data_IF_111424343195
#
_entry.id   IF_111424343195
#
_cell.length_a   1.000
_cell.length_b   1.000
_cell.length_c   1.000
_cell.angle_alpha   90.00
_cell.angle_beta   90.00
_cell.angle_gamma   90.00
#
_symmetry.space_group_name_H-M   'P 1'
#
loop_
_entity.id
_entity.type
_entity.pdbx_description
1 polymer ?
#
# COMPACT_ATOMS: atom_id res chain seq x y z
N UNK A 1 -1.17 21.52 19.80
CA UNK A 1 -1.64 21.93 18.47
C UNK A 1 -3.33 21.46 19.07
N UNK A 2 -4.31 21.84 18.68
CA UNK A 2 -5.59 21.69 19.10
C UNK A 2 -6.43 20.21 18.58
N UNK A 3 -5.52 19.80 17.64
CA UNK A 3 -5.90 18.29 16.86
C UNK A 3 -4.62 17.38 16.84
N UNK A 4 -3.93 16.40 17.92
CA UNK A 4 -3.23 15.44 17.41
C UNK A 4 -2.82 14.76 16.11
N UNK A 5 -2.62 14.32 15.95
CA UNK A 5 -2.50 13.09 14.74
C UNK A 5 -3.47 11.94 14.72
N UNK A 6 -4.05 11.74 13.92
CA UNK A 6 -5.02 10.85 13.90
C UNK A 6 -4.70 9.34 13.46
N UNK A 7 -3.88 8.24 13.54
CA UNK A 7 -2.91 7.15 13.05
C UNK A 7 -4.16 6.32 12.48
N UNK A 8 -3.75 5.70 10.95
CA UNK A 8 -4.37 5.03 10.84
C UNK A 8 -3.93 3.46 10.78
N UNK A 9 -4.85 2.78 11.57
CA UNK A 9 -4.15 1.52 11.78
C UNK A 9 -5.09 0.50 11.27
N UNK A 10 -4.00 -0.58 10.87
CA UNK A 10 -4.51 -2.23 9.65
C UNK A 10 -4.26 -2.91 11.58
N UNK A 11 -6.01 -3.75 10.86
CA UNK A 11 -6.30 -4.31 11.92
C UNK A 11 -6.65 -5.45 11.61
N UNK A 12 -6.22 -7.05 12.14
CA UNK A 12 -6.54 -8.40 11.91
C UNK A 12 -6.97 -8.73 12.43
N UNK A 13 -7.64 -10.64 12.74
CA UNK A 13 -7.68 -11.28 13.47
C UNK A 13 -6.79 -12.01 13.86
N UNK A 14 -6.20 -12.87 15.19
CA UNK A 14 -5.28 -13.50 15.88
C UNK A 14 -5.38 -14.44 15.18
N UNK A 15 -6.82 -15.21 14.53
CA UNK A 15 -6.87 -16.27 13.70
C UNK A 15 -6.44 -16.54 12.39
N UNK A 16 -6.53 -15.40 11.78
CA UNK A 16 -6.14 -14.67 10.47
C UNK A 16 -4.25 -14.88 10.62
N UNK A 17 -4.28 -14.13 11.48
CA UNK A 17 -2.49 -13.80 11.86
C UNK A 17 -1.76 -15.17 12.02
N UNK A 18 -2.32 -15.68 12.42
CA UNK A 18 -1.95 -17.47 13.28
C UNK A 18 -2.19 -18.28 11.80
N UNK A 19 -2.88 -18.35 11.54
CA UNK A 19 -2.92 -19.18 9.40
C UNK A 19 -2.85 -18.66 8.83
N UNK A 20 -2.45 -17.58 8.53
CA UNK A 20 -1.48 -16.89 7.41
C UNK A 20 -0.36 -15.68 7.66
N UNK A 21 0.19 -16.07 8.28
CA UNK A 21 1.76 -15.60 8.67
C UNK A 21 2.58 -14.88 7.24
N UNK A 22 2.51 -15.01 5.92
CA UNK A 22 2.85 -14.56 5.12
C UNK A 22 2.09 -13.17 4.75
N UNK A 23 1.01 -13.53 4.63
CA UNK A 23 -0.03 -12.44 4.29
C UNK A 23 -0.10 -11.17 5.84
N UNK A 24 -0.19 -12.10 6.71
CA UNK A 24 0.11 -10.91 8.20
C UNK A 24 1.65 -10.32 8.15
N UNK A 25 2.45 -10.62 7.88
CA UNK A 25 3.77 -10.13 7.46
C UNK A 25 3.36 -8.70 6.76
N UNK A 26 2.97 -8.92 5.39
CA UNK A 26 2.58 -7.96 4.64
C UNK A 26 1.54 -6.78 5.24
N UNK A 27 0.49 -6.91 5.74
CA UNK A 27 0.03 -6.21 6.39
C UNK A 27 0.47 -5.56 7.73
N UNK A 28 1.87 -6.51 8.52
CA UNK A 28 2.30 -5.37 9.28
C UNK A 28 3.41 -4.53 9.03
N UNK A 29 4.08 -4.73 7.42
CA UNK A 29 4.90 -3.85 6.84
C UNK A 29 4.19 -2.78 5.97
N UNK A 30 3.16 -3.11 5.64
CA UNK A 30 2.53 -2.05 4.45
C UNK A 30 1.85 -0.72 5.18
N UNK A 31 2.52 0.52 4.61
CA UNK A 31 2.54 1.65 5.90
C UNK A 31 2.58 2.60 4.17
N UNK A 32 2.12 3.94 4.38
CA UNK A 32 2.83 5.00 3.63
C UNK A 32 2.20 6.34 4.62
N UNK A 33 2.33 7.39 4.15
CA UNK A 33 2.30 8.74 4.60
C UNK A 33 1.01 9.72 4.32
N UNK A 34 0.44 10.39 5.39
CA UNK A 34 -0.39 11.23 4.70
C UNK A 34 -0.43 11.86 3.47
N UNK A 35 0.55 12.51 3.27
CA UNK A 35 1.30 13.11 2.22
C UNK A 35 1.03 12.52 0.97
N UNK A 36 1.76 11.47 0.69
CA UNK A 36 1.43 9.88 -0.32
C UNK A 36 0.47 10.10 -0.75
N UNK A 37 -0.68 9.45 0.01
CA UNK A 37 -1.87 9.30 -0.19
C UNK A 37 -2.78 10.81 -0.70
N UNK A 38 -2.35 11.81 -0.24
CA UNK A 38 -3.07 13.01 -0.51
C UNK A 38 -2.12 13.23 -2.07
N UNK A 39 -1.07 13.15 -2.61
CA UNK A 39 -0.87 13.48 -3.81
C UNK A 39 -1.65 12.00 -5.01
N UNK A 40 -1.42 11.25 -4.59
CA UNK A 40 -2.35 9.94 -4.94
C UNK A 40 -3.75 10.29 -5.21
N UNK A 41 -4.72 11.00 -4.15
CA UNK A 41 -5.79 11.11 -4.44
C UNK A 41 -5.70 12.21 -5.03
N UNK A 42 -4.98 13.64 -5.29
CA UNK A 42 -4.85 14.26 -5.98
C UNK A 42 -4.93 14.11 -7.56
N UNK A 43 -3.92 13.23 -7.98
CA UNK A 43 -4.14 12.55 -9.46
C UNK A 43 -5.06 12.24 -9.47
N UNK A 44 -5.53 11.07 -8.66
CA UNK A 44 -6.97 10.37 -8.84
C UNK A 44 -8.01 11.07 -9.49
N UNK A 45 -8.35 12.02 -8.89
CA UNK A 45 -9.10 13.66 -8.78
C UNK A 45 -8.72 14.06 -10.41
N UNK A 46 -7.57 14.49 -11.06
CA UNK A 46 -6.92 15.10 -12.21
C UNK A 46 -7.55 14.16 -13.07
N UNK A 47 -7.13 13.10 -12.75
CA UNK A 47 -7.10 12.12 -14.08
C UNK A 47 -8.45 11.26 -13.69
N UNK A 48 -9.39 11.36 -13.39
CA UNK A 48 -10.93 11.03 -13.51
C UNK A 48 -10.44 9.66 -12.75
N UNK A 49 -9.76 8.95 -12.41
CA UNK A 49 -9.18 7.28 -12.45
C UNK A 49 -10.06 6.81 -10.95
N UNK A 50 -10.26 5.92 -11.39
CA UNK A 50 -11.04 5.32 -9.89
C UNK A 50 -9.90 4.50 -8.92
N UNK A 51 -10.53 3.62 -8.55
CA UNK A 51 -9.37 2.54 -7.25
C UNK A 51 -8.83 2.03 -8.10
N UNK A 52 -8.64 1.02 -9.32
CA UNK A 52 -8.23 0.47 -10.18
C UNK A 52 -6.85 0.62 -10.58
N UNK A 53 -7.33 1.81 -11.65
CA UNK A 53 -6.30 2.54 -12.54
C UNK A 53 -5.49 3.34 -11.50
N UNK A 54 -5.47 4.02 -10.07
CA UNK A 54 -4.64 4.14 -9.05
C UNK A 54 -4.07 3.32 -8.23
N UNK A 55 -4.86 1.92 -8.07
CA UNK A 55 -3.91 0.84 -7.48
C UNK A 55 -2.89 0.54 -8.77
N UNK A 56 -2.94 0.47 -9.85
CA UNK A 56 -1.67 -0.01 -10.94
C UNK A 56 -0.66 1.40 -11.22
N UNK A 57 -1.25 2.50 -11.36
CA UNK A 57 -0.54 3.71 -10.90
C UNK A 57 0.74 3.72 -9.98
N UNK A 58 0.02 3.29 -9.02
CA UNK A 58 0.87 3.56 -7.46
C UNK A 58 1.75 2.65 -7.87
N UNK A 59 1.23 1.46 -7.96
CA UNK A 59 2.65 0.52 -8.09
C UNK A 59 3.41 0.40 -9.23
N UNK A 60 3.18 1.19 -10.26
CA UNK A 60 4.25 2.07 -11.10
C UNK A 60 5.42 2.99 -11.12
N UNK A 61 4.47 3.89 -9.36
CA UNK A 61 5.20 5.00 -9.88
C UNK A 61 5.66 4.69 -8.44
N UNK A 62 6.06 4.21 -7.64
CA UNK A 62 5.97 3.93 -5.95
C UNK A 62 6.84 2.56 -5.36
N UNK A 63 7.41 1.90 -6.78
CA UNK A 63 8.11 0.63 -6.43
C UNK A 63 9.40 0.78 -5.16
N UNK A 64 9.99 1.82 -5.32
CA UNK A 64 11.11 1.74 -3.63
C UNK A 64 9.85 2.04 -2.49
N UNK A 65 8.65 1.95 -2.38
CA UNK A 65 8.03 1.82 -1.22
C UNK A 65 7.37 0.92 -1.16
N UNK A 66 6.32 0.13 -2.60
CA UNK A 66 5.96 -0.85 -1.83
C UNK A 66 6.79 -1.74 -1.74
N UNK A 67 7.56 -2.33 -2.54
CA UNK A 67 9.20 -3.32 -2.28
C UNK A 67 9.14 -4.06 -1.31
N UNK A 68 9.54 -2.60 0.20
CA UNK A 68 9.88 -2.81 0.83
C UNK A 68 8.89 -3.87 1.74
N UNK A 69 7.53 -3.84 1.44
CA UNK A 69 6.47 -4.26 2.34
C UNK A 69 6.30 -5.92 1.82
N UNK A 70 6.77 -6.53 0.53
CA UNK A 70 6.76 -7.92 0.32
C UNK A 70 8.16 -8.33 0.08
N UNK A 71 8.65 -9.52 0.15
CA UNK A 71 9.73 -10.37 -0.20
C UNK A 71 10.52 -9.79 -1.90
N UNK A 72 11.45 -10.00 -1.69
CA UNK A 72 12.45 -9.57 -3.19
C UNK A 72 11.47 -10.36 -4.35
N UNK A 73 11.26 -11.59 -3.98
CA UNK A 73 10.79 -12.95 -5.00
C UNK A 73 9.32 -12.16 -5.51
N UNK A 74 8.36 -11.85 -4.39
CA UNK A 74 7.43 -11.52 -5.04
C UNK A 74 7.37 -10.03 -5.50
N UNK A 75 8.09 -9.11 -4.55
CA UNK A 75 8.22 -7.65 -5.56
C UNK A 75 8.92 -7.84 -7.07
N UNK A 76 10.03 -8.94 -7.33
CA UNK A 76 10.34 -9.15 -9.10
C UNK A 76 8.90 -9.94 -9.47
N UNK A 77 7.91 -10.37 -9.38
CA UNK A 77 6.72 -11.21 -9.74
C UNK A 77 5.33 -9.99 -10.08
N UNK A 78 5.27 -9.19 -8.90
CA UNK A 78 4.65 -7.59 -9.29
C UNK A 78 5.25 -7.05 -10.37
N UNK A 79 6.06 -6.47 -10.45
CA UNK A 79 7.17 -6.02 -11.37
C UNK A 79 7.06 -6.64 -13.08
N UNK A 80 6.76 -7.62 -12.97
CA UNK A 80 6.76 -8.48 -14.38
C UNK A 80 5.22 -8.42 -14.83
N UNK A 81 4.85 -8.28 -13.65
CA UNK A 81 3.02 -8.16 -14.24
C UNK A 81 2.45 -7.06 -14.53
N UNK A 82 3.47 -5.80 -14.28
CA UNK A 82 2.93 -4.32 -14.33
C UNK A 82 3.61 -4.22 -15.86
N UNK A 83 4.26 -5.07 -16.84
CA UNK A 83 4.83 -4.97 -18.46
C UNK A 83 3.46 -5.30 -19.44
#
# INVERSE_FOLDING_TARGET
SMWPPAPVQTMTTEEFAAREPGAYDYFSKRSFTNNKMNVLLAWMEYNQADGEIAAEYFLKNNEEMWSAWVSADVAAKVKASLN
#
